data_IF_640901765473
#
_entry.id   IF_640901765473
#
_cell.length_a   1.000
_cell.length_b   1.000
_cell.length_c   1.000
_cell.angle_alpha   90.00
_cell.angle_beta   90.00
_cell.angle_gamma   90.00
#
_symmetry.space_group_name_H-M   'P 1'
#
loop_
_entity.id
_entity.type
_entity.pdbx_description
1 polymer ?
#
# COMPACT_ATOMS: atom_id res chain seq x y z
N UNK A 1 -7.42 -17.65 5.16
CA UNK A 1 -6.17 -17.08 5.15
C UNK A 1 -7.07 -15.44 5.06
N UNK A 2 -6.52 -14.36 5.23
CA UNK A 2 -7.27 -13.51 6.01
C UNK A 2 -8.11 -12.83 4.52
N UNK A 3 -8.80 -12.48 4.46
CA UNK A 3 -9.78 -11.79 4.11
C UNK A 3 -9.42 -10.34 3.52
N UNK A 4 -9.99 -9.80 2.09
CA UNK A 4 -9.07 -8.36 2.06
C UNK A 4 -9.49 -7.16 3.03
N UNK A 5 -11.03 -7.22 3.14
CA UNK A 5 -11.16 -6.26 4.42
C UNK A 5 -10.27 -6.42 5.60
N UNK A 6 -9.73 -7.82 6.04
CA UNK A 6 -9.07 -7.71 7.25
C UNK A 6 -7.46 -7.08 7.15
N UNK A 7 -6.98 -7.72 5.86
CA UNK A 7 -5.99 -7.02 5.28
C UNK A 7 -5.55 -5.40 4.97
N UNK A 8 -6.77 -5.14 4.37
CA UNK A 8 -6.69 -3.54 4.56
C UNK A 8 -6.99 -3.30 6.34
N UNK A 9 -7.43 -3.48 6.77
CA UNK A 9 -7.50 -2.88 7.97
C UNK A 9 -5.90 -3.06 8.84
N UNK A 10 -5.50 -4.08 8.72
CA UNK A 10 -4.08 -4.35 9.27
C UNK A 10 -3.00 -3.39 9.10
N UNK A 11 -2.86 -3.37 7.74
CA UNK A 11 -1.88 -2.21 6.76
C UNK A 11 -2.09 -1.20 7.03
N UNK A 12 -3.39 -0.58 6.86
CA UNK A 12 -3.89 0.80 7.43
C UNK A 12 -3.20 0.82 8.78
N UNK A 13 -3.67 0.09 9.64
CA UNK A 13 -2.91 0.29 11.24
C UNK A 13 -1.10 0.53 10.79
N UNK A 14 -0.68 -0.31 10.38
CA UNK A 14 0.74 -0.14 10.13
C UNK A 14 1.39 1.39 9.63
N UNK A 15 0.17 1.31 8.29
CA UNK A 15 0.55 2.51 7.62
C UNK A 15 0.28 3.73 8.39
N UNK A 16 -0.49 3.42 9.38
CA UNK A 16 -0.91 4.91 10.92
C UNK A 16 0.10 5.09 11.20
N UNK A 17 0.72 3.93 11.66
CA UNK A 17 1.90 3.90 12.69
C UNK A 17 3.32 4.62 12.22
N UNK A 18 3.33 3.85 10.82
CA UNK A 18 4.35 4.30 10.34
C UNK A 18 4.29 5.72 10.06
N UNK A 19 3.52 6.69 9.86
CA UNK A 19 3.08 7.94 9.75
C UNK A 19 3.02 8.96 11.24
N UNK A 20 2.79 7.92 12.07
CA UNK A 20 3.36 9.00 13.57
C UNK A 20 4.37 8.73 14.09
N UNK A 21 4.93 7.44 13.81
CA UNK A 21 6.37 7.76 14.03
C UNK A 21 7.26 8.34 13.58
N UNK A 22 7.01 8.49 11.67
CA UNK A 22 7.41 9.77 11.37
C UNK A 22 7.25 11.46 11.73
N UNK A 23 6.21 11.66 12.26
CA UNK A 23 5.56 12.95 12.61
C UNK A 23 6.04 12.80 14.04
N UNK A 24 6.54 12.19 14.61
CA UNK A 24 7.72 12.22 15.93
C UNK A 24 8.59 12.35 15.94
N UNK A 25 8.97 11.93 14.98
CA UNK A 25 10.74 11.60 14.49
C UNK A 25 10.78 13.40 14.12
N UNK A 26 10.30 14.04 13.05
CA UNK A 26 10.03 15.25 12.29
C UNK A 26 9.97 16.56 13.66
N UNK A 27 9.52 16.38 14.92
CA UNK A 27 9.44 16.74 16.21
C UNK A 27 11.34 17.02 16.91
N UNK A 28 12.45 17.87 16.02
CA UNK A 28 13.31 17.86 16.66
C UNK A 28 13.45 18.31 18.06
N UNK A 29 12.61 19.35 18.39
CA UNK A 29 12.38 19.75 19.81
C UNK A 29 12.18 19.11 21.12
N UNK A 30 11.73 17.65 20.63
CA UNK A 30 11.94 16.73 21.79
C UNK A 30 12.80 16.29 22.48
N UNK A 31 14.02 16.46 21.94
CA UNK A 31 15.46 16.05 22.24
C UNK A 31 16.07 16.94 22.36
N UNK A 32 16.15 18.12 22.13
CA UNK A 32 16.92 19.56 22.16
C UNK A 32 17.08 19.88 23.72
N UNK A 33 17.55 19.76 24.55
CA UNK A 33 17.58 19.58 26.20
C UNK A 33 18.11 21.34 25.81
N UNK A 34 18.60 21.71 24.86
CA UNK A 34 19.83 22.72 25.11
C UNK A 34 18.94 24.12 24.17
N UNK A 35 18.12 23.82 23.77
CA UNK A 35 17.03 25.12 23.19
C UNK A 35 17.61 25.63 21.67
N UNK A 36 19.01 25.09 21.07
CA UNK A 36 19.72 25.53 20.43
C UNK A 36 19.21 25.57 18.70
N UNK A 37 18.16 24.29 18.83
CA UNK A 37 17.50 24.39 17.49
C UNK A 37 18.02 23.08 16.71
N UNK A 38 19.23 22.24 17.40
CA UNK A 38 19.64 20.78 16.74
C UNK A 38 19.70 19.07 17.81
N UNK A 39 19.14 18.78 17.21
CA UNK A 39 18.80 17.36 18.01
C UNK A 39 20.16 16.76 18.22
N UNK A 40 20.13 16.61 20.01
CA UNK A 40 21.58 16.19 20.54
C UNK A 40 21.70 14.91 20.03
N UNK A 41 20.94 14.06 19.34
CA UNK A 41 21.10 12.76 18.90
C UNK A 41 20.74 12.49 17.59
N UNK A 42 21.38 13.07 16.64
CA UNK A 42 20.91 12.95 15.39
C UNK A 42 20.51 11.35 15.02
N UNK A 43 21.30 10.42 15.34
CA UNK A 43 21.24 9.04 14.86
C UNK A 43 20.20 8.70 15.41
N UNK A 44 19.06 8.99 16.36
CA UNK A 44 18.00 8.44 16.92
C UNK A 44 16.81 9.08 15.58
N UNK A 45 17.19 10.33 15.65
CA UNK A 45 16.03 10.75 14.59
C UNK A 45 15.86 10.39 13.08
N UNK A 46 17.36 9.83 12.55
CA UNK A 46 17.61 9.26 11.49
C UNK A 46 16.41 7.75 11.37
N UNK A 47 17.09 7.18 12.82
CA UNK A 47 16.22 5.82 12.99
C UNK A 47 15.24 5.64 12.82
N UNK A 48 14.52 6.33 13.48
CA UNK A 48 13.17 6.37 13.36
C UNK A 48 12.92 6.32 12.50
N UNK A 49 13.25 8.14 11.72
CA UNK A 49 12.78 8.60 10.20
C UNK A 49 12.75 7.19 9.20
N UNK A 50 13.45 6.41 9.09
CA UNK A 50 14.00 5.39 8.25
C UNK A 50 12.75 4.01 8.72
N UNK A 51 12.95 3.59 10.28
CA UNK A 51 11.42 2.65 10.33
C UNK A 51 10.54 3.76 10.31
N UNK A 52 9.72 4.34 10.43
CA UNK A 52 8.10 5.43 9.98
C UNK A 52 8.28 5.39 8.34
N UNK A 53 9.52 5.44 7.90
CA UNK A 53 8.93 5.11 6.13
C UNK A 53 9.20 4.06 5.77
N UNK A 54 10.01 2.86 6.24
CA UNK A 54 9.55 1.56 5.51
C UNK A 54 8.10 0.94 6.42
N UNK A 55 7.60 1.39 7.20
CA UNK A 55 6.41 0.90 7.84
C UNK A 55 5.04 1.80 6.21
N UNK A 56 5.77 2.78 6.16
CA UNK A 56 4.72 3.49 5.41
C UNK A 56 4.74 2.72 4.07
N UNK A 57 6.09 2.54 3.44
CA UNK A 57 6.04 1.83 2.10
C UNK A 57 5.54 0.86 2.02
N UNK A 58 5.43 -0.38 3.40
CA UNK A 58 4.76 -0.87 3.43
C UNK A 58 3.69 -1.79 3.58
N UNK A 59 2.85 -0.60 4.32
CA UNK A 59 1.29 -0.02 4.15
C UNK A 59 1.00 0.92 3.12
N UNK A 60 1.36 1.49 2.41
CA UNK A 60 1.46 2.07 1.04
C UNK A 60 0.65 0.76 0.12
N UNK A 61 1.81 0.02 -0.24
CA UNK A 61 2.57 -1.18 -1.18
C UNK A 61 1.30 -1.86 -0.90
N UNK A 62 0.63 -2.48 0.09
CA UNK A 62 -0.42 -3.59 0.31
C UNK A 62 -2.01 -3.10 0.19
N UNK A 63 -1.77 -1.85 0.85
CA UNK A 63 -3.48 -1.21 0.81
C UNK A 63 -3.97 -0.92 -0.49
N UNK A 64 -3.39 0.29 -1.37
CA UNK A 64 -3.63 0.02 -2.98
C UNK A 64 -4.20 -0.91 -3.76
N UNK A 65 -3.49 -1.76 -3.94
CA UNK A 65 -3.76 -3.26 -4.75
C UNK A 65 -5.51 -3.76 -3.96
N UNK A 66 -5.15 -3.58 -2.66
CA UNK A 66 -6.45 -4.64 -2.25
C UNK A 66 -8.03 -3.48 -1.77
N UNK A 67 -8.05 -2.12 -1.94
CA UNK A 67 -8.76 -1.59 -1.65
C UNK A 67 -9.68 -1.25 -3.12
N UNK A 68 -8.79 -1.29 -4.08
CA UNK A 68 -9.22 -1.37 -5.51
C UNK A 68 -10.13 -2.37 -5.41
N UNK A 69 -9.18 -3.47 -5.09
CA UNK A 69 -9.92 -5.08 -5.48
C UNK A 69 -11.29 -5.05 -4.62
N UNK A 70 -11.09 -4.41 -3.57
CA UNK A 70 -12.35 -4.57 -2.49
C UNK A 70 -13.32 -3.59 -2.70
N UNK A 71 -13.21 -2.68 -3.31
CA UNK A 71 -14.05 -1.29 -4.56
C UNK A 71 -14.78 -2.23 -5.18
N UNK A 72 -14.21 -2.41 -6.12
CA UNK A 72 -14.57 -3.39 -7.65
C UNK A 72 -15.56 -4.78 -6.86
N UNK A 73 -15.20 -5.46 -5.84
CA UNK A 73 -15.77 -6.49 -5.24
C UNK A 73 -17.38 -6.11 -4.60
N UNK A 74 -17.66 -4.89 -4.61
CA UNK A 74 -18.63 -4.10 -3.98
C UNK A 74 -19.86 -4.18 -4.98
N UNK A 75 -19.78 -4.32 -6.41
CA UNK A 75 -21.21 -4.26 -7.50
C UNK A 75 -20.94 -5.92 -7.81
N UNK A 76 -21.82 -6.05 -8.42
CA UNK A 76 -22.24 -7.43 -8.67
C UNK A 76 -22.15 -7.39 -10.36
N UNK A 77 -22.41 -8.63 -11.29
CA UNK A 77 -21.60 -8.41 -12.99
C UNK A 77 -22.73 -7.55 -13.63
N UNK A 78 -23.61 -7.20 -13.09
CA UNK A 78 -24.79 -6.64 -13.40
C UNK A 78 -25.09 -5.17 -13.97
N UNK A 79 -24.13 -4.92 -12.57
CA UNK A 79 -23.75 -3.51 -12.49
C UNK A 79 -22.30 -2.71 -12.88
N UNK A 80 -21.92 -3.16 -14.26
CA UNK A 80 -20.82 -3.27 -14.91
C UNK A 80 -20.46 -1.00 -15.08
N UNK A 81 -21.93 -0.51 -15.38
CA UNK A 81 -21.87 0.83 -15.97
C UNK A 81 -21.30 1.50 -14.06
N UNK A 82 -21.74 0.98 -13.64
CA UNK A 82 -21.71 1.66 -11.77
C UNK A 82 -20.63 1.73 -11.58
N UNK A 83 -19.97 0.57 -11.19
CA UNK A 83 -18.60 -0.47 -11.20
C UNK A 83 -17.99 1.00 -11.74
N UNK A 84 -17.54 1.02 -13.54
CA UNK A 84 -16.98 1.96 -14.09
C UNK A 84 -16.85 3.51 -13.67
N UNK A 85 -18.14 3.82 -13.22
CA UNK A 85 -18.19 5.28 -13.08
C UNK A 85 -17.81 5.40 -11.26
N UNK A 86 -17.61 4.28 -10.62
CA UNK A 86 -16.97 4.14 -9.48
C UNK A 86 -15.31 4.16 -9.39
N UNK A 87 -14.49 3.53 -10.41
CA UNK A 87 -13.44 3.85 -10.86
C UNK A 87 -13.10 4.79 -11.66
N UNK A 88 -13.66 5.92 -12.34
CA UNK A 88 -13.42 6.99 -13.00
C UNK A 88 -13.39 8.01 -11.86
N UNK A 89 -14.00 7.74 -10.74
CA UNK A 89 -14.35 8.79 -9.42
C UNK A 89 -13.02 8.73 -8.73
N UNK A 90 -13.09 7.47 -8.94
CA UNK A 90 -11.99 7.08 -7.73
C UNK A 90 -10.22 7.14 -8.31
N UNK A 91 -10.38 7.65 -9.92
CA UNK A 91 -9.21 8.08 -10.62
C UNK A 91 -9.08 9.24 -10.15
N UNK A 92 -10.34 10.35 -10.61
CA UNK A 92 -10.11 11.40 -10.21
C UNK A 92 -10.02 12.05 -9.14
N UNK A 93 -10.47 11.13 -8.14
CA UNK A 93 -9.78 11.36 -6.69
C UNK A 93 -8.84 11.35 -6.08
N UNK A 94 -7.75 10.11 -6.80
CA UNK A 94 -6.55 9.93 -6.85
C UNK A 94 -5.98 11.11 -7.78
N UNK A 95 -5.97 11.67 -8.76
CA UNK A 95 -5.67 12.81 -9.30
C UNK A 95 -5.49 14.38 -8.61
N UNK A 96 -7.32 14.21 -8.21
CA UNK A 96 -7.57 15.94 -7.28
C UNK A 96 -6.54 15.60 -6.04
N UNK A 97 -6.14 14.71 -5.39
CA UNK A 97 -5.96 14.22 -4.17
C UNK A 97 -4.04 14.91 -3.97
N UNK A 98 -3.63 14.18 -5.41
CA UNK A 98 -2.14 14.48 -5.52
C UNK A 98 -2.20 15.92 -5.94
N UNK A 99 -2.81 16.40 -7.12
CA UNK A 99 -2.47 17.89 -7.31
C UNK A 99 -2.91 18.70 -6.01
N UNK A 100 -4.13 18.60 -5.12
CA UNK A 100 -4.20 19.27 -3.98
C UNK A 100 -2.81 19.05 -2.84
N UNK A 101 -2.27 17.88 -2.73
CA UNK A 101 -0.75 17.55 -2.03
C UNK A 101 0.42 18.68 -2.45
N UNK A 102 0.17 18.39 -3.92
CA UNK A 102 1.39 19.08 -4.59
C UNK A 102 1.44 20.65 -3.92
N UNK A 103 -0.23 21.08 -4.13
CA UNK A 103 -0.53 22.91 -3.69
C UNK A 103 -0.53 22.91 -1.88
N UNK A 104 -0.82 22.17 -1.41
CA UNK A 104 -0.86 22.38 0.22
C UNK A 104 0.07 22.05 1.13
N UNK A 105 1.22 20.75 0.92
CA UNK A 105 2.53 20.78 0.98
C UNK A 105 3.32 21.63 1.35
N UNK A 106 3.61 22.81 -0.09
CA UNK A 106 4.37 23.84 0.36
C UNK A 106 4.10 24.61 0.89
N UNK A 107 2.42 24.74 1.03
CA UNK A 107 2.25 26.08 1.72
C UNK A 107 2.57 25.72 3.27
N UNK A 108 1.63 24.80 3.59
CA UNK A 108 2.37 23.93 5.04
C UNK A 108 3.43 24.31 5.74
N UNK A 109 4.66 23.34 5.00
CA UNK A 109 6.10 23.63 5.07
C UNK A 109 5.90 25.31 5.00
N UNK A 110 6.05 26.33 4.21
CA UNK A 110 5.87 27.55 4.18
C UNK A 110 5.58 28.68 5.73
N UNK A 111 4.15 28.17 6.21
CA UNK A 111 3.48 28.36 7.06
C UNK A 111 4.70 28.63 8.44
N UNK A 112 5.27 29.55 8.97
CA UNK A 112 5.86 29.92 10.06
C UNK A 112 4.75 29.05 11.46
N UNK A 113 5.69 27.97 11.72
CA UNK A 113 5.30 27.87 13.41
C UNK A 113 6.08 27.42 14.60
N UNK A 114 5.91 27.92 15.54
CA UNK A 114 6.82 27.98 16.62
C UNK A 114 6.66 28.48 17.93
N UNK A 115 6.03 28.10 18.92
CA UNK A 115 5.62 28.66 20.21
C UNK A 115 6.80 29.64 20.81
N UNK A 116 8.57 29.11 20.48
CA UNK A 116 9.34 29.88 20.87
C UNK A 116 10.63 30.30 19.53
N UNK A 117 10.31 29.63 18.84
CA UNK A 117 11.19 29.99 17.67
C UNK A 117 10.79 30.43 16.09
N UNK A 118 10.84 31.19 15.46
CA UNK A 118 10.70 30.91 14.10
C UNK A 118 11.17 29.73 13.33
N UNK A 119 10.53 28.61 13.45
CA UNK A 119 11.07 27.35 12.68
C UNK A 119 10.11 27.31 11.18
N UNK A 120 10.42 26.41 10.26
CA UNK A 120 9.80 25.55 9.25
C UNK A 120 8.93 24.20 10.14
N UNK A 121 7.67 24.22 10.16
CA UNK A 121 6.81 23.00 11.46
C UNK A 121 6.65 22.39 10.18
N UNK A 122 7.96 21.12 10.17
CA UNK A 122 8.05 19.98 9.35
C UNK A 122 6.50 18.96 10.27
N UNK A 123 6.33 18.91 11.19
CA UNK A 123 5.32 18.10 12.15
C UNK A 123 3.99 18.26 11.72
N UNK A 124 3.54 19.33 10.89
CA UNK A 124 1.67 20.16 10.57
C UNK A 124 2.14 19.37 9.08
N UNK A 125 2.91 19.51 8.62
CA UNK A 125 3.00 18.55 7.14
C UNK A 125 3.16 17.41 6.95
N UNK A 126 3.38 16.40 8.39
CA UNK A 126 3.32 15.31 8.38
C UNK A 126 1.95 14.54 8.84
N UNK A 127 1.75 15.29 9.94
CA UNK A 127 0.68 15.47 11.18
C UNK A 127 -0.60 15.39 9.79
N UNK A 128 -0.31 16.44 9.42
CA UNK A 128 -1.80 16.49 8.26
C UNK A 128 -2.41 14.98 7.41
N UNK A 129 -1.74 14.52 7.02
CA UNK A 129 -1.47 13.70 6.19
C UNK A 129 -2.35 12.32 7.34
N UNK A 130 -1.67 12.08 8.19
CA UNK A 130 -1.65 11.04 9.28
C UNK A 130 -3.15 11.34 9.63
N UNK A 131 -3.65 12.51 10.46
CA UNK A 131 -4.96 12.93 10.68
C UNK A 131 -5.80 12.25 9.78
N UNK A 132 -5.74 12.87 8.35
CA UNK A 132 -6.51 12.47 7.08
C UNK A 132 -6.73 10.83 6.98
N UNK A 133 -5.33 10.34 7.74
CA UNK A 133 -5.56 8.56 7.37
C UNK A 133 -6.28 7.73 8.50
N UNK A 134 -6.12 8.01 9.42
CA UNK A 134 -7.05 8.43 10.73
C UNK A 134 -8.33 8.44 10.70
N UNK A 135 -9.00 9.40 10.20
CA UNK A 135 -10.25 9.48 9.91
C UNK A 135 -10.24 8.60 8.73
N UNK A 136 -10.22 8.50 7.79
CA UNK A 136 -10.37 7.08 6.34
C UNK A 136 -10.90 5.84 7.14
N UNK A 137 -9.42 5.59 8.24
CA UNK A 137 -9.21 3.97 8.55
C UNK A 137 -10.81 4.09 9.42
N UNK A 138 -11.17 5.08 10.54
CA UNK A 138 -12.79 4.92 11.23
C UNK A 138 -13.69 4.82 10.04
N UNK A 139 -13.56 5.78 9.12
CA UNK A 139 -15.00 5.44 8.19
C UNK A 139 -14.93 4.39 7.60
N UNK A 140 -13.64 3.66 7.47
CA UNK A 140 -13.90 2.15 6.71
C UNK A 140 -14.21 1.40 7.60
N UNK A 141 -13.99 1.74 9.27
CA UNK A 141 -14.56 0.66 9.86
C UNK A 141 -15.61 0.53 10.39
N UNK A 142 -16.09 1.75 10.69
CA UNK A 142 -17.54 1.52 10.28
C UNK A 142 -18.61 1.61 9.29
N UNK A 143 -17.77 1.81 7.99
CA UNK A 143 -18.94 1.19 7.18
C UNK A 143 -18.61 -0.40 6.83
N UNK A 144 -17.89 -0.84 8.22
CA UNK A 144 -18.06 -2.56 7.51
C UNK A 144 -19.24 -3.31 7.95
N UNK A 145 -20.47 -2.95 8.41
CA UNK A 145 -21.87 -3.38 8.20
C UNK A 145 -22.14 -3.74 6.99
N UNK A 146 -21.87 -2.43 6.14
CA UNK A 146 -22.65 -2.18 4.85
C UNK A 146 -21.78 -3.06 3.33
N UNK A 147 -20.52 -3.20 3.53
CA UNK A 147 -19.38 -4.15 2.77
C UNK A 147 -19.75 -5.03 2.41
N UNK A 148 -19.88 -5.93 1.49
CA UNK A 148 -19.99 -7.29 0.76
C UNK A 148 -18.59 -7.83 0.73
N UNK A 149 -18.69 -8.70 2.29
CA UNK A 149 -17.36 -9.49 2.20
C UNK A 149 -16.96 -10.53 1.83
N UNK A 150 -16.59 -10.85 0.15
CA UNK A 150 -16.22 -11.80 -0.49
C UNK A 150 -15.21 -12.49 0.04
N UNK A 151 -15.97 -14.19 0.39
CA UNK A 151 -14.93 -15.22 1.37
C UNK A 151 -14.14 -15.64 0.66
N UNK A 152 -13.13 -15.62 0.95
CA UNK A 152 -11.52 -15.78 0.81
C UNK A 152 -11.43 -16.64 -0.33
N UNK A 153 -11.52 -16.26 -1.77
CA UNK A 153 -10.60 -17.12 -2.83
C UNK A 153 -8.87 -17.39 -2.01
N UNK A 154 -8.77 -18.74 -2.38
CA UNK A 154 -7.49 -19.11 -1.94
C UNK A 154 -6.06 -18.55 -2.52
N UNK A 155 -4.48 -18.68 -1.54
CA UNK A 155 -4.16 -17.80 -2.45
C UNK A 155 -3.45 -17.60 -3.92
N UNK A 156 -3.52 -16.92 -4.44
CA UNK A 156 -3.47 -17.43 -5.99
C UNK A 156 -1.95 -17.06 -6.51
N UNK A 157 -1.48 -16.19 -4.90
CA UNK A 157 0.06 -15.63 -5.36
C UNK A 157 0.97 -17.41 -5.37
N UNK A 158 0.36 -18.10 -4.26
CA UNK A 158 1.12 -19.18 -3.98
C UNK A 158 0.72 -19.96 -4.84
N UNK A 159 -0.12 -20.29 -5.66
CA UNK A 159 -0.54 -20.67 -6.52
C UNK A 159 0.37 -20.18 -7.92
N UNK A 160 0.53 -19.24 -8.61
CA UNK A 160 1.37 -18.53 -9.18
C UNK A 160 2.74 -19.13 -8.76
N UNK A 161 3.26 -18.92 -7.71
CA UNK A 161 4.54 -18.97 -7.19
C UNK A 161 4.92 -20.64 -7.52
N UNK A 162 3.87 -21.54 -7.40
CA UNK A 162 4.32 -22.65 -7.55
C UNK A 162 4.22 -23.37 -8.84
N UNK A 163 3.40 -22.63 -9.66
CA UNK A 163 3.16 -22.97 -11.13
C UNK A 163 4.60 -22.37 -11.83
N UNK A 164 5.31 -20.88 -11.60
CA UNK A 164 6.31 -20.88 -12.13
C UNK A 164 7.49 -21.65 -11.65
N UNK A 165 7.79 -21.99 -10.21
CA UNK A 165 8.64 -22.78 -9.69
C UNK A 165 8.57 -24.09 -10.22
N UNK A 166 7.09 -24.83 -10.79
CA UNK A 166 6.87 -26.33 -11.10
C UNK A 166 7.58 -25.80 -12.65
N UNK A 167 6.84 -24.67 -13.62
CA UNK A 167 7.81 -24.77 -14.83
C UNK A 167 9.18 -24.26 -15.36
N UNK A 168 9.79 -23.68 -13.90
CA UNK A 168 11.29 -23.60 -13.94
C UNK A 168 11.76 -24.89 -13.65
N UNK A 169 11.43 -25.72 -12.84
CA UNK A 169 12.02 -26.89 -12.85
C UNK A 169 11.63 -28.38 -13.78
N UNK A 170 10.45 -28.37 -14.52
CA UNK A 170 10.09 -29.25 -15.38
C UNK A 170 11.26 -28.47 -16.69
N UNK A 171 11.00 -27.23 -16.99
CA UNK A 171 12.22 -26.59 -18.42
C UNK A 171 13.80 -27.55 -17.49
N UNK A 172 14.12 -27.58 -16.77
CA UNK A 172 15.55 -27.94 -16.56
C UNK A 172 15.46 -29.54 -16.45
N UNK A 173 14.39 -30.34 -15.59
CA UNK A 173 14.55 -31.46 -15.98
C UNK A 173 14.67 -31.95 -17.00
N UNK A 174 13.65 -31.22 -17.81
CA UNK A 174 13.49 -31.79 -19.83
C UNK A 174 14.15 -31.27 -20.63
N UNK A 175 15.20 -30.62 -20.26
CA UNK A 175 16.43 -29.51 -20.85
C UNK A 175 17.07 -31.17 -22.31
N UNK A 176 17.23 -32.27 -21.70
CA UNK A 176 17.15 -33.15 -22.96
C UNK A 176 16.59 -33.15 -23.81
N UNK A 177 17.57 -33.61 -25.14
CA UNK A 177 17.26 -33.79 -26.29
C UNK A 177 15.94 -34.27 -26.92
N UNK A 178 15.50 -35.04 -25.99
CA UNK A 178 14.34 -36.01 -26.39
C UNK A 178 13.22 -35.68 -26.13
N UNK A 179 12.33 -34.51 -25.69
CA UNK A 179 11.24 -33.82 -25.95
C UNK A 179 11.11 -32.73 -26.59
N UNK A 180 9.80 -32.32 -27.37
CA UNK A 180 8.98 -31.17 -28.23
C UNK A 180 9.74 -30.48 -27.89
N UNK A 181 10.32 -28.77 -28.15
CA UNK A 181 10.82 -28.11 -27.85
C UNK A 181 9.01 -26.92 -27.64
N UNK A 182 8.66 -26.72 -26.65
CA UNK A 182 7.19 -25.60 -26.34
C UNK A 182 7.71 -24.51 -26.71
N UNK A 183 6.77 -23.80 -27.41
CA UNK A 183 7.23 -22.19 -28.24
C UNK A 183 7.58 -21.77 -26.63
N UNK A 184 6.72 -21.42 -25.38
CA UNK A 184 6.83 -20.61 -24.53
C UNK A 184 7.30 -21.32 -23.15
N UNK A 185 8.40 -20.83 -22.17
CA UNK A 185 8.63 -21.80 -20.72
C UNK A 185 7.61 -22.06 -20.22
N UNK A 186 6.25 -21.29 -20.00
CA UNK A 186 5.12 -21.46 -18.89
C UNK A 186 4.46 -22.47 -19.32
N UNK A 187 4.57 -22.76 -20.98
CA UNK A 187 3.35 -24.09 -20.98
C UNK A 187 4.27 -25.37 -20.61
N UNK A 188 5.65 -25.49 -19.97
CA UNK A 188 6.16 -26.83 -19.37
C UNK A 188 4.69 -26.63 -18.13
N UNK A 189 4.14 -26.11 -17.88
CA UNK A 189 3.40 -26.08 -16.29
C UNK A 189 1.63 -27.03 -16.67
N UNK A 190 1.76 -26.87 -18.06
CA UNK A 190 0.44 -27.07 -18.67
C UNK A 190 -0.17 -28.60 -18.23
N UNK A 191 0.91 -29.69 -17.69
CA UNK A 191 0.54 -30.78 -17.47
C UNK A 191 0.07 -30.87 -15.89
N UNK A 192 -0.15 -29.60 -15.10
CA UNK A 192 -0.39 -29.74 -13.65
C UNK A 192 -1.27 -28.39 -13.21
N UNK A 193 -1.44 -27.00 -14.11
CA UNK A 193 -2.29 -26.28 -13.77
C UNK A 193 -2.91 -25.88 -14.64
N UNK A 194 -3.78 -25.09 -14.78
CA UNK A 194 -4.96 -24.57 -15.60
C UNK A 194 -4.61 -23.73 -16.92
N UNK A 195 -4.82 -23.66 -18.45
CA UNK A 195 -4.35 -23.21 -19.26
C UNK A 195 -4.67 -21.45 -18.94
N UNK A 196 -5.99 -21.24 -18.26
CA UNK A 196 -5.93 -19.84 -17.95
C UNK A 196 -5.41 -19.28 -16.79
N UNK A 197 -5.06 -19.98 -16.13
CA UNK A 197 -3.40 -19.63 -15.18
C UNK A 197 -2.38 -19.72 -15.85
N UNK A 198 -2.12 -20.38 -16.36
CA UNK A 198 -0.62 -20.22 -17.38
C UNK A 198 -0.92 -19.64 -18.51
N UNK A 199 -2.25 -18.65 -19.02
CA UNK A 199 -2.34 -17.56 -20.05
C UNK A 199 -2.24 -16.06 -19.52
N UNK A 200 -2.80 -16.28 -18.09
CA UNK A 200 -2.76 -14.86 -17.05
C UNK A 200 -1.17 -14.57 -16.54
N UNK A 201 -0.39 -15.62 -16.68
CA UNK A 201 1.11 -15.59 -16.34
C UNK A 201 2.08 -14.95 -17.34
N UNK A 202 1.81 -15.64 -18.53
CA UNK A 202 2.43 -15.57 -19.67
C UNK A 202 2.78 -14.05 -20.26
#
# INVERSE_FOLDING_TARGET
WLGKFKTIVYLSIVYTLGQIIMAVSAIHDITDTNKDGTPDNMTVHVALSMVGLMLIALGTGGIEPCVAAFGGDQFEDHQEKQRSTFFSIFYLSINAGSLLSTVITPILRAQECGIHTQQKCYPLAFGVPAALMVVALIVFIVGSGMYNKTAPQGNIMVKVCKCIGFAVKNRFRHRSSQYPKKEHWMDWAEDKYDKLLIAQVK
#
